data_IF_308791960407
#
_entry.id   IF_308791960407
#
_cell.length_a   1.000
_cell.length_b   1.000
_cell.length_c   1.000
_cell.angle_alpha   90.00
_cell.angle_beta   90.00
_cell.angle_gamma   90.00
#
_symmetry.space_group_name_H-M   'P 1'
#
loop_
_entity.id
_entity.type
_entity.pdbx_description
1 polymer ?
#
# COMPACT_ATOMS: atom_id res chain seq x y z
N UNK A 1 -19.55 -14.33 8.15
CA UNK A 1 -18.36 -13.72 8.94
C UNK A 1 -18.79 -14.23 10.14
N UNK A 2 -17.84 -15.25 10.81
CA UNK A 2 -17.97 -16.07 12.00
C UNK A 2 -17.48 -15.49 12.95
N UNK A 3 -16.13 -14.63 13.16
CA UNK A 3 -15.40 -14.06 14.27
C UNK A 3 -15.87 -12.74 14.11
N UNK A 4 -15.37 -12.13 14.94
CA UNK A 4 -15.11 -10.62 15.63
C UNK A 4 -14.49 -10.07 16.58
N UNK A 5 -13.80 -8.51 16.29
CA UNK A 5 -13.26 -7.92 17.57
C UNK A 5 -13.77 -7.32 18.22
N UNK A 6 -14.22 -7.05 19.69
CA UNK A 6 -14.75 -6.53 20.96
C UNK A 6 -13.62 -6.23 21.58
N UNK A 7 -13.81 -5.17 22.04
CA UNK A 7 -12.77 -4.91 23.73
C UNK A 7 -13.31 -5.87 24.98
N UNK A 8 -12.52 -6.11 25.32
CA UNK A 8 -12.46 -7.02 26.33
C UNK A 8 -13.21 -6.37 27.99
N UNK A 9 -14.52 -6.50 28.03
CA UNK A 9 -15.11 -6.32 29.70
C UNK A 9 -13.83 -5.90 30.84
N UNK A 10 -13.83 -4.67 30.96
CA UNK A 10 -13.08 -4.20 32.21
C UNK A 10 -13.88 -2.87 32.95
N UNK A 11 -14.08 -1.87 32.71
CA UNK A 11 -14.20 -0.76 32.87
C UNK A 11 -15.26 0.14 32.20
N UNK A 12 -16.14 0.93 32.82
CA UNK A 12 -17.05 2.23 32.21
C UNK A 12 -15.73 3.45 31.50
N UNK A 13 -14.30 3.14 31.25
CA UNK A 13 -13.56 3.83 30.70
C UNK A 13 -14.10 4.16 29.39
N UNK A 14 -13.94 5.42 29.08
CA UNK A 14 -13.89 5.78 27.65
C UNK A 14 -13.44 4.76 26.85
N UNK A 15 -11.56 4.16 27.35
CA UNK A 15 -10.69 3.49 26.59
C UNK A 15 -11.61 1.74 26.50
N UNK A 16 -12.26 1.58 26.95
CA UNK A 16 -13.20 0.27 27.46
C UNK A 16 -14.16 0.17 26.50
N UNK A 17 -14.64 1.22 26.04
CA UNK A 17 -15.79 1.31 24.91
C UNK A 17 -15.53 1.57 23.54
N UNK A 18 -14.26 1.69 22.78
CA UNK A 18 -13.02 2.15 22.01
C UNK A 18 -13.02 0.87 21.48
N UNK A 19 -12.83 0.54 19.82
CA UNK A 19 -11.78 -0.11 19.41
C UNK A 19 -10.79 0.57 18.49
N UNK A 20 -9.80 0.49 18.69
CA UNK A 20 -8.56 1.30 17.63
C UNK A 20 -7.98 0.78 17.19
N UNK A 21 -7.63 0.66 15.96
CA UNK A 21 -6.62 0.11 14.78
C UNK A 21 -5.71 1.49 14.64
N UNK A 22 -4.41 1.14 14.80
CA UNK A 22 -3.22 2.74 13.98
C UNK A 22 -2.47 1.87 13.67
N UNK A 23 -1.93 2.66 12.46
CA UNK A 23 -0.41 1.79 11.50
C UNK A 23 0.13 3.50 10.98
N UNK A 24 1.36 3.20 10.73
CA UNK A 24 1.84 4.42 10.31
C UNK A 24 2.20 3.93 9.20
N UNK A 25 1.70 4.82 7.95
CA UNK A 25 2.36 4.84 6.44
C UNK A 25 3.85 5.87 7.26
N UNK A 26 4.78 5.12 5.98
CA UNK A 26 6.38 5.80 5.90
C UNK A 26 6.00 6.55 4.85
N UNK A 27 5.86 8.02 5.12
CA UNK A 27 5.57 8.88 3.94
C UNK A 27 7.22 9.62 3.78
N UNK A 28 7.95 10.37 2.89
CA UNK A 28 8.99 10.97 3.04
C UNK A 28 9.31 12.24 2.35
N UNK A 29 9.98 12.78 2.60
CA UNK A 29 9.86 14.20 1.98
C UNK A 29 9.36 14.37 0.46
N UNK A 30 9.97 13.67 -0.11
CA UNK A 30 9.61 13.48 -1.57
C UNK A 30 7.61 13.16 -1.49
N UNK A 31 7.44 12.16 -0.98
CA UNK A 31 5.72 11.49 -1.17
C UNK A 31 4.87 12.54 0.04
N UNK A 32 4.07 13.24 -0.16
CA UNK A 32 2.86 13.64 1.16
C UNK A 32 2.40 12.21 1.06
N UNK A 33 1.11 12.25 2.12
CA UNK A 33 0.37 10.91 2.84
C UNK A 33 -0.38 10.67 1.86
N UNK A 34 -0.50 9.56 1.23
CA UNK A 34 -1.58 8.94 0.52
C UNK A 34 -2.73 8.55 1.06
N UNK A 35 -3.98 9.39 0.46
CA UNK A 35 -5.30 9.37 1.24
C UNK A 35 -5.35 8.01 1.47
N UNK A 36 -6.42 7.63 2.36
CA UNK A 36 -7.06 6.76 2.36
C UNK A 36 -8.59 5.93 2.26
N UNK A 37 -8.48 4.70 1.64
CA UNK A 37 -9.80 4.46 1.56
C UNK A 37 -10.29 3.57 2.38
N UNK A 38 -11.12 3.15 3.65
CA UNK A 38 -11.40 1.99 3.97
C UNK A 38 -12.76 1.67 4.16
N UNK A 39 -12.97 0.02 4.15
CA UNK A 39 -14.00 -0.12 4.40
C UNK A 39 -13.79 -1.41 5.55
N UNK A 40 -14.76 -1.35 6.37
CA UNK A 40 -15.25 -2.06 7.64
C UNK A 40 -15.83 -2.45 7.43
N UNK A 41 -16.22 -4.10 7.70
CA UNK A 41 -17.36 -4.85 7.46
C UNK A 41 -17.89 -5.49 8.88
N UNK A 42 -19.05 -5.61 8.87
CA UNK A 42 -19.78 -6.13 10.12
C UNK A 42 -21.23 -7.07 9.93
N UNK A 43 -21.05 -7.57 10.42
CA UNK A 43 -22.05 -8.90 10.94
C UNK A 43 -22.72 -8.73 12.73
N UNK A 44 -23.80 -8.25 12.63
CA UNK A 44 -24.39 -8.72 13.92
C UNK A 44 -25.37 -10.33 14.26
N UNK A 45 -24.54 -10.80 15.11
CA UNK A 45 -24.75 -11.86 15.25
C UNK A 45 -25.73 -12.25 16.83
N UNK A 46 -24.99 -11.45 17.52
CA UNK A 46 -25.58 -10.91 18.63
C UNK A 46 -27.19 -11.29 19.04
N UNK A 47 -27.91 -12.51 19.03
CA UNK A 47 -29.40 -11.84 19.15
C UNK A 47 -29.79 -11.47 20.66
N UNK A 48 -29.57 -10.38 21.05
CA UNK A 48 -29.97 -9.81 22.28
C UNK A 48 -31.65 -9.61 22.98
N UNK A 49 -32.28 -10.17 23.76
CA UNK A 49 -33.46 -10.46 23.90
C UNK A 49 -33.91 -9.29 24.10
N UNK A 50 -34.63 -9.23 23.44
CA UNK A 50 -35.91 -7.42 23.41
C UNK A 50 -35.39 -6.17 22.82
N UNK A 51 -36.12 -5.20 22.37
CA UNK A 51 -35.84 -4.00 21.59
C UNK A 51 -34.89 -3.22 22.00
N UNK A 52 -34.53 -3.50 23.76
CA UNK A 52 -33.54 -2.65 24.48
C UNK A 52 -31.79 -2.76 24.40
N UNK A 53 -31.45 -3.87 23.86
CA UNK A 53 -29.94 -3.98 23.61
C UNK A 53 -29.75 -3.81 22.31
N UNK A 54 -29.09 -2.26 22.05
CA UNK A 54 -28.41 -1.92 20.17
C UNK A 54 -27.29 -1.60 20.83
N UNK A 55 -26.69 -2.33 19.36
CA UNK A 55 -25.04 -1.85 18.80
C UNK A 55 -24.77 -0.51 18.07
N UNK A 56 -24.24 0.30 18.78
CA UNK A 56 -23.98 1.90 18.10
C UNK A 56 -22.77 2.24 18.51
N UNK A 57 -22.63 2.53 17.36
CA UNK A 57 -20.85 3.54 17.50
C UNK A 57 -20.84 4.35 16.45
N UNK A 58 -19.53 5.29 16.84
CA UNK A 58 -19.03 6.35 15.83
C UNK A 58 -17.77 5.86 15.48
N UNK A 59 -17.91 5.88 13.61
CA UNK A 59 -16.69 5.68 13.69
C UNK A 59 -15.49 7.25 13.07
N UNK A 60 -14.15 7.30 13.49
CA UNK A 60 -13.37 8.12 13.13
C UNK A 60 -12.00 7.80 12.61
N UNK A 61 -11.59 8.75 11.95
CA UNK A 61 -9.51 8.26 11.45
C UNK A 61 -9.46 10.01 11.27
N UNK A 62 -8.45 9.41 12.26
CA UNK A 62 -7.92 10.75 13.27
C UNK A 62 -8.32 12.02 13.90
N UNK A 63 -9.66 11.19 14.86
CA UNK A 63 -10.12 11.95 15.55
C UNK A 63 -11.60 12.66 14.74
N UNK A 64 -11.32 12.72 13.52
CA UNK A 64 -12.24 12.98 12.36
C UNK A 64 -13.34 11.62 12.30
N UNK A 65 -14.63 12.41 12.73
CA UNK A 65 -16.30 11.71 12.36
C UNK A 65 -16.17 10.75 10.92
N UNK A 66 -16.06 9.83 10.80
CA UNK A 66 -15.94 8.63 8.98
C UNK A 66 -17.67 9.67 8.27
N UNK A 67 -18.73 9.69 9.39
CA UNK A 67 -20.16 9.78 8.80
C UNK A 67 -20.60 10.85 9.78
N UNK A 68 -21.71 11.84 9.67
CA UNK A 68 -22.53 12.46 9.93
C UNK A 68 -23.42 11.98 11.12
N UNK A 69 -23.24 10.76 11.21
CA UNK A 69 -24.66 9.67 12.32
C UNK A 69 -23.94 8.80 12.88
N UNK A 70 -23.77 7.96 13.58
CA UNK A 70 -23.60 6.74 14.49
C UNK A 70 -24.24 5.44 13.28
N UNK A 71 -23.39 4.82 13.61
CA UNK A 71 -23.60 3.63 13.02
C UNK A 71 -24.32 2.18 13.44
N UNK A 72 -25.38 1.39 13.31
CA UNK A 72 -25.89 0.32 14.05
C UNK A 72 -26.20 -0.42 13.20
N UNK A 73 -25.17 -1.66 12.97
CA UNK A 73 -25.54 -3.00 12.53
C UNK A 73 -26.89 -3.63 12.83
N UNK A 74 -27.47 -4.38 11.55
CA UNK A 74 -28.70 -4.19 11.35
C UNK A 74 -28.59 -5.90 11.99
N UNK A 75 -29.34 -6.93 12.91
CA UNK A 75 -29.46 -7.80 13.45
C UNK A 75 -29.38 -9.09 12.41
N UNK A 76 -28.78 -10.38 12.28
CA UNK A 76 -28.73 -11.04 10.88
C UNK A 76 -28.00 -10.71 9.59
N UNK A 77 -27.79 -9.23 9.51
CA UNK A 77 -27.44 -8.63 8.32
C UNK A 77 -25.96 -8.37 8.30
N UNK A 78 -25.57 -8.95 7.01
CA UNK A 78 -24.05 -8.55 6.89
C UNK A 78 -24.03 -6.97 6.12
N UNK A 79 -23.19 -5.91 6.70
CA UNK A 79 -22.95 -4.48 6.31
C UNK A 79 -21.82 -4.44 6.19
N UNK A 80 -21.67 -3.02 5.46
CA UNK A 80 -19.81 -2.39 5.13
C UNK A 80 -19.95 -1.08 5.26
N UNK A 81 -19.13 -0.85 6.32
CA UNK A 81 -18.89 0.98 6.02
C UNK A 81 -17.96 1.50 5.52
N UNK A 82 -17.82 2.68 4.51
CA UNK A 82 -16.72 3.02 3.92
C UNK A 82 -17.27 4.20 3.29
N UNK A 83 -15.80 4.79 3.20
CA UNK A 83 -15.79 6.43 2.56
C UNK A 83 -15.17 6.30 1.18
N UNK A 84 -16.49 6.93 0.36
CA UNK A 84 -15.87 7.19 -1.39
C UNK A 84 -14.78 8.28 -1.49
N UNK A 85 -14.48 9.39 -0.17
CA UNK A 85 -13.49 9.98 -0.43
C UNK A 85 -12.36 9.68 0.30
N UNK A 86 -10.71 9.82 -0.28
CA UNK A 86 -9.60 9.43 0.27
C UNK A 86 -9.75 10.41 1.56
N UNK A 87 -9.42 9.89 3.01
CA UNK A 87 -9.13 10.71 4.06
C UNK A 87 -7.48 11.53 3.56
N UNK A 88 -7.18 12.23 3.85
CA UNK A 88 -6.14 12.90 3.55
C UNK A 88 -5.28 13.78 4.75
N UNK A 89 -4.37 13.79 5.07
CA UNK A 89 -3.53 14.87 5.68
C UNK A 89 -3.43 15.15 7.63
N UNK A 90 -2.47 13.42 7.66
CA UNK A 90 -2.26 13.19 9.26
C UNK A 90 -0.53 13.10 8.97
N UNK A 91 -0.16 13.51 8.82
CA UNK A 91 1.58 13.17 9.01
C UNK A 91 1.98 11.64 9.14
N UNK A 92 1.53 10.67 8.27
CA UNK A 92 1.82 9.23 7.74
C UNK A 92 1.28 8.30 8.46
N UNK A 93 0.60 8.65 9.57
CA UNK A 93 -0.24 8.34 11.05
C UNK A 93 -1.47 8.01 10.86
N UNK A 94 -2.16 6.82 10.98
CA UNK A 94 -3.33 7.02 10.87
C UNK A 94 -3.89 5.71 11.99
N UNK A 95 -5.38 6.25 12.21
CA UNK A 95 -5.66 6.05 13.74
C UNK A 95 -7.11 6.00 13.66
N UNK A 96 -7.59 4.37 13.17
CA UNK A 96 -9.51 4.62 13.27
C UNK A 96 -9.62 4.36 14.46
N UNK A 97 -10.90 4.73 15.05
CA UNK A 97 -11.41 4.22 16.42
C UNK A 97 -12.93 3.95 16.20
N UNK A 98 -13.75 3.08 16.90
CA UNK A 98 -14.70 3.00 16.71
C UNK A 98 -15.64 2.95 18.07
N UNK A 99 -16.13 4.04 18.44
CA UNK A 99 -16.91 4.44 19.66
C UNK A 99 -17.90 4.08 20.29
N UNK A 100 -18.04 3.50 20.97
CA UNK A 100 -19.31 3.08 21.19
C UNK A 100 -20.08 4.17 21.64
N UNK A 101 -21.76 4.94 21.35
CA UNK A 101 -22.49 5.92 21.54
C UNK A 101 -23.12 5.87 22.81
N UNK A 102 -23.17 7.18 23.13
CA UNK A 102 -23.86 6.63 25.07
C UNK A 102 -25.10 5.98 24.89
N UNK A 103 -25.67 5.81 23.99
CA UNK A 103 -26.67 4.84 23.67
C UNK A 103 -27.07 3.86 23.52
N UNK A 104 -25.77 3.27 23.31
CA UNK A 104 -25.26 1.93 23.13
C UNK A 104 -25.13 0.79 24.30
N UNK A 105 -25.75 0.06 24.74
CA UNK A 105 -25.71 -1.17 25.52
C UNK A 105 -24.84 -1.89 25.47
N UNK A 106 -24.32 -2.40 23.97
CA UNK A 106 -23.09 -3.51 23.78
C UNK A 106 -22.06 -2.57 23.08
N UNK A 107 -20.99 -3.69 23.04
CA UNK A 107 -19.33 -2.96 23.09
C UNK A 107 -19.48 -2.85 21.33
N UNK A 108 -18.75 -2.00 20.81
CA UNK A 108 -18.30 -1.84 19.44
C UNK A 108 -17.67 -3.19 18.74
N UNK A 109 -17.83 -3.85 17.62
CA UNK A 109 -17.50 -4.71 16.77
C UNK A 109 -17.30 -4.48 15.53
N UNK A 110 -16.07 -5.66 15.79
CA UNK A 110 -15.22 -5.57 13.85
C UNK A 110 -15.15 -6.47 13.47
N UNK A 111 -16.07 -7.33 12.00
CA UNK A 111 -15.66 -8.61 11.65
C UNK A 111 -14.06 -8.61 10.73
N UNK A 112 -14.19 -7.65 9.71
CA UNK A 112 -13.07 -7.47 8.58
C UNK A 112 -12.82 -6.09 8.77
N UNK A 113 -11.54 -5.30 8.11
CA UNK A 113 -11.48 -4.04 7.58
C UNK A 113 -10.37 -4.54 6.71
N UNK A 114 -10.24 -3.35 5.41
CA UNK A 114 -9.59 -2.97 4.49
C UNK A 114 -9.40 -1.65 4.34
N UNK A 115 -8.21 -1.25 4.39
CA UNK A 115 -7.48 0.00 4.09
C UNK A 115 -6.62 -0.09 3.15
N UNK A 116 -7.14 0.75 1.47
CA UNK A 116 -6.32 1.19 0.57
C UNK A 116 -5.71 2.61 0.64
N UNK A 117 -4.25 2.64 0.40
CA UNK A 117 -3.66 4.02 -0.02
C UNK A 117 -4.41 4.39 -1.82
N UNK A 118 -4.90 5.76 -1.63
CA UNK A 118 -5.19 6.29 -3.24
C UNK A 118 -4.22 6.69 -3.70
N UNK A 119 -3.89 6.17 -4.96
CA UNK A 119 -2.60 6.02 -6.06
C UNK A 119 -3.82 7.53 -7.41
N UNK A 120 -2.98 8.13 -7.70
CA UNK A 120 -3.36 8.76 -8.95
C UNK A 120 -3.40 7.94 -9.72
N UNK A 121 -4.23 7.80 -10.73
CA UNK A 121 -4.27 7.32 -12.15
C UNK A 121 -3.84 8.09 -13.26
N UNK A 122 -3.98 9.58 -13.13
CA UNK A 122 -3.23 10.66 -13.71
C UNK A 122 -2.45 10.19 -14.16
N UNK A 123 -0.99 9.33 -13.79
CA UNK A 123 -0.02 8.97 -13.81
C UNK A 123 0.63 8.59 -15.66
N UNK A 124 1.29 8.56 -16.57
CA UNK A 124 1.58 8.00 -17.64
C UNK A 124 2.40 6.59 -16.88
N UNK A 125 2.48 5.64 -17.44
CA UNK A 125 3.02 4.33 -17.24
C UNK A 125 4.75 4.77 -17.60
N UNK A 126 5.14 3.77 -16.83
CA UNK A 126 6.48 3.86 -17.33
C UNK A 126 6.48 3.33 -18.82
N UNK A 127 7.67 3.69 -19.66
CA UNK A 127 8.02 3.13 -20.59
C UNK A 127 8.06 1.87 -21.06
N UNK A 128 7.07 1.01 -22.02
CA UNK A 128 6.75 0.01 -22.33
C UNK A 128 8.24 -0.54 -22.42
N UNK A 129 9.38 -0.57 -23.11
CA UNK A 129 10.58 -1.23 -22.96
C UNK A 129 11.23 -1.53 -22.12
N UNK A 130 11.20 -0.57 -21.17
CA UNK A 130 11.66 -0.16 -19.85
C UNK A 130 10.93 -1.66 -18.80
N UNK A 131 9.89 -1.69 -19.06
CA UNK A 131 8.74 -2.65 -18.28
C UNK A 131 9.39 -4.32 -18.86
N UNK A 132 9.17 -4.20 -20.02
CA UNK A 132 9.86 -5.51 -20.71
C UNK A 132 10.76 -5.99 -20.57
N UNK A 133 12.07 -5.07 -20.38
CA UNK A 133 13.43 -5.52 -19.65
C UNK A 133 13.58 -6.07 -18.29
N UNK A 134 12.60 -4.85 -17.55
CA UNK A 134 12.63 -5.14 -16.00
C UNK A 134 11.87 -6.72 -15.77
N UNK A 135 11.02 -7.19 -16.42
CA UNK A 135 9.79 -8.29 -16.29
C UNK A 135 10.71 -9.23 -16.58
N UNK A 136 11.89 -9.20 -17.62
CA UNK A 136 12.74 -10.83 -18.19
C UNK A 136 13.89 -10.62 -17.19
N UNK A 137 14.39 -9.45 -16.01
CA UNK A 137 15.30 -9.24 -15.77
C UNK A 137 14.49 -10.37 -14.36
N UNK A 138 13.65 -9.63 -14.00
CA UNK A 138 12.81 -10.06 -12.75
C UNK A 138 12.57 -11.90 -12.80
N UNK A 139 12.17 -11.81 -13.85
CA UNK A 139 11.96 -13.61 -14.09
C UNK A 139 13.42 -14.31 -14.00
N UNK A 140 14.49 -13.84 -14.78
CA UNK A 140 15.63 -14.27 -15.00
C UNK A 140 16.37 -15.04 -13.58
N UNK A 141 15.99 -13.65 -12.73
CA UNK A 141 16.46 -13.90 -11.96
C UNK A 141 16.03 -14.15 -10.10
N UNK A 142 14.86 -14.37 -10.36
CA UNK A 142 13.46 -14.54 -9.12
C UNK A 142 13.73 -13.43 -8.26
N UNK A 143 14.17 -12.16 -8.27
CA UNK A 143 14.03 -11.55 -7.65
C UNK A 143 13.21 -10.86 -6.36
N UNK A 144 13.30 -11.13 -5.19
CA UNK A 144 12.33 -10.87 -4.32
C UNK A 144 12.86 -9.39 -3.37
N UNK A 145 11.94 -8.48 -3.87
CA UNK A 145 11.90 -7.44 -3.43
C UNK A 145 10.66 -6.69 -3.78
N UNK A 146 10.51 -5.37 -3.49
CA UNK A 146 9.27 -4.69 -4.09
C UNK A 146 8.62 -4.80 -5.35
N UNK A 147 9.16 -5.44 -6.07
CA UNK A 147 9.05 -5.63 -7.84
C UNK A 147 7.82 -5.93 -8.20
N UNK A 148 6.33 -5.22 -7.85
CA UNK A 148 5.44 -5.34 -8.61
C UNK A 148 4.57 -4.50 -9.09
N UNK A 149 3.81 -4.61 -9.90
CA UNK A 149 3.17 -3.57 -10.99
C UNK A 149 3.89 -2.91 -11.88
N UNK A 150 4.01 -1.51 -12.03
CA UNK A 150 4.75 -0.59 -13.19
C UNK A 150 5.67 -0.54 -12.30
N UNK A 151 7.12 -0.30 -12.60
CA UNK A 151 8.75 -0.05 -12.03
C UNK A 151 8.81 1.87 -11.63
N UNK A 152 8.26 2.41 -12.50
CA UNK A 152 8.24 3.53 -11.78
C UNK A 152 7.22 4.78 -11.64
N UNK A 153 6.45 3.91 -11.50
CA UNK A 153 4.61 4.89 -11.57
C UNK A 153 3.75 3.89 -10.78
N UNK A 154 3.04 4.45 -9.49
CA UNK A 154 3.24 5.91 -8.85
C UNK A 154 5.07 6.13 -8.65
N UNK A 155 5.66 7.39 -8.59
CA UNK A 155 6.83 7.67 -8.00
C UNK A 155 6.86 7.34 -6.51
N UNK A 156 5.77 7.25 -6.19
CA UNK A 156 5.69 6.86 -4.32
C UNK A 156 5.84 5.26 -4.16
N UNK A 157 5.49 4.18 -5.13
CA UNK A 157 5.73 3.07 -5.27
C UNK A 157 6.76 2.31 -6.29
N UNK A 158 7.47 3.22 -6.95
CA UNK A 158 9.15 3.14 -7.12
C UNK A 158 9.77 1.82 -6.46
N UNK A 159 10.04 0.54 -7.67
CA UNK A 159 10.65 -0.34 -7.46
C UNK A 159 11.97 -0.36 -6.72
N UNK A 160 12.30 -0.87 -5.47
CA UNK A 160 13.65 -0.93 -4.93
C UNK A 160 14.74 -0.84 -5.67
N UNK A 161 15.71 -0.11 -5.64
CA UNK A 161 16.89 -0.28 -6.38
C UNK A 161 16.64 1.17 -7.73
N UNK A 162 15.87 1.33 -8.00
CA UNK A 162 15.58 2.51 -9.23
C UNK A 162 15.12 3.52 -8.79
N UNK A 163 15.73 4.20 -9.72
CA UNK A 163 15.44 5.74 -9.74
C UNK A 163 14.64 6.09 -11.39
N UNK A 164 13.94 6.82 -11.72
CA UNK A 164 13.39 7.03 -13.33
C UNK A 164 12.91 8.67 -12.54
N UNK A 165 13.80 8.72 -14.45
CA UNK A 165 13.03 10.20 -14.57
C UNK A 165 11.26 10.63 -15.06
N UNK A 166 11.36 11.76 -14.68
CA UNK A 166 9.78 12.33 -15.22
C UNK A 166 9.50 13.22 -15.56
N UNK A 167 10.07 13.75 -16.67
CA UNK A 167 9.72 14.44 -17.50
C UNK A 167 7.71 14.55 -17.96
N UNK A 168 7.28 16.16 -17.98
CA UNK A 168 6.01 16.12 -18.22
C UNK A 168 5.00 15.70 -19.85
N UNK A 169 4.25 14.89 -18.75
CA UNK A 169 3.78 13.87 -20.54
C UNK A 169 4.49 12.99 -21.31
N UNK A 170 5.37 12.62 -20.98
CA UNK A 170 6.12 11.80 -21.12
C UNK A 170 6.31 10.22 -20.39
N UNK A 171 6.76 9.13 -20.76
CA UNK A 171 6.48 8.24 -20.13
C UNK A 171 7.55 7.42 -18.79
N UNK A 172 7.82 7.56 -17.92
CA UNK A 172 9.05 7.42 -17.17
C UNK A 172 9.84 6.28 -17.84
N UNK A 173 11.40 6.98 -17.42
CA UNK A 173 12.69 5.76 -17.91
C UNK A 173 13.40 5.30 -16.73
N UNK A 174 13.83 4.11 -16.59
CA UNK A 174 14.81 3.84 -15.51
C UNK A 174 16.09 4.26 -15.55
N UNK A 175 16.80 4.90 -15.20
CA UNK A 175 17.85 6.03 -15.17
C UNK A 175 19.20 5.40 -14.16
N UNK A 176 18.58 4.34 -12.88
CA UNK A 176 19.23 4.19 -12.50
C UNK A 176 18.96 2.90 -12.35
N UNK A 177 19.71 1.35 -11.86
CA UNK A 177 19.14 0.34 -11.29
C UNK A 177 20.15 -0.60 -10.50
N UNK A 178 20.16 -0.54 -9.22
CA UNK A 178 21.03 -1.05 -8.37
C UNK A 178 19.87 -2.35 -8.02
N UNK A 179 21.14 -3.60 -8.47
CA UNK A 179 21.08 -4.97 -7.94
C UNK A 179 22.04 -5.37 -7.38
N UNK A 180 23.18 -4.48 -6.35
CA UNK A 180 24.15 -4.98 -6.06
C UNK A 180 23.94 -5.97 -4.73
N UNK A 181 24.84 -6.74 -4.35
CA UNK A 181 25.14 -7.97 -3.40
C UNK A 181 23.15 -8.35 -3.64
N UNK A 182 23.00 -9.17 -3.96
CA UNK A 182 21.75 -9.92 -4.44
C UNK A 182 21.86 -11.38 -4.33
N UNK A 183 23.42 -11.51 -4.23
CA UNK A 183 23.50 -13.18 -4.49
C UNK A 183 23.13 -14.07 -5.63
N UNK A 184 22.84 -13.13 -6.85
CA UNK A 184 22.34 -13.22 -8.26
C UNK A 184 23.65 -13.86 -8.76
N UNK A 185 23.22 -15.09 -9.76
CA UNK A 185 24.13 -15.82 -10.22
C UNK A 185 24.06 -16.08 -11.85
N UNK A 186 24.56 -16.78 -12.79
CA UNK A 186 24.70 -17.22 -13.95
C UNK A 186 25.06 -15.93 -14.91
N UNK A 187 24.87 -15.81 -15.86
CA UNK A 187 25.20 -15.01 -17.16
C UNK A 187 24.29 -13.17 -17.38
N UNK A 188 25.15 -12.43 -16.71
CA UNK A 188 24.16 -11.14 -17.43
C UNK A 188 23.13 -11.49 -18.37
N UNK A 189 21.91 -11.03 -18.80
CA UNK A 189 21.38 -11.37 -20.09
C UNK A 189 21.20 -9.97 -20.80
N UNK A 190 21.17 -10.23 -22.05
CA UNK A 190 21.38 -9.13 -22.93
C UNK A 190 20.04 -7.71 -22.75
N UNK A 191 18.62 -8.17 -21.93
CA UNK A 191 17.81 -7.64 -21.81
C UNK A 191 18.04 -6.02 -21.34
N UNK A 192 19.15 -5.99 -20.37
CA UNK A 192 20.11 -4.69 -19.77
C UNK A 192 19.86 -3.96 -20.71
N UNK A 193 20.61 -4.52 -21.70
CA UNK A 193 20.76 -3.48 -22.91
C UNK A 193 19.66 -2.59 -23.53
N UNK A 194 18.31 -3.08 -22.65
CA UNK A 194 17.34 -2.30 -23.52
C UNK A 194 17.04 -1.03 -22.97
N UNK A 195 17.39 -1.26 -21.43
CA UNK A 195 16.90 0.05 -20.57
C UNK A 195 17.89 1.67 -21.06
N UNK A 196 17.36 1.93 -22.41
CA UNK A 196 18.31 2.80 -23.34
C UNK A 196 18.77 4.11 -22.49
N UNK A 197 17.33 4.55 -21.08
CA UNK A 197 17.65 5.57 -20.85
C UNK A 197 18.79 5.69 -19.44
N UNK A 198 19.32 4.08 -19.01
CA UNK A 198 20.04 3.79 -17.84
C UNK A 198 21.46 4.85 -18.15
N UNK A 199 21.59 5.82 -16.92
CA UNK A 199 22.87 6.18 -16.58
C UNK A 199 23.67 5.46 -15.25
N UNK A 200 23.28 4.79 -14.60
CA UNK A 200 23.74 3.89 -13.61
C UNK A 200 23.36 2.55 -13.59
N UNK A 201 23.96 1.62 -13.99
CA UNK A 201 23.58 0.14 -13.72
C UNK A 201 24.96 -0.36 -12.61
N UNK A 202 24.22 -0.73 -11.30
CA UNK A 202 25.06 -1.39 -10.37
C UNK A 202 24.80 -2.87 -9.83
N UNK A 203 25.77 -3.74 -10.75
CA UNK A 203 25.40 -5.36 -10.68
C UNK A 203 26.95 -5.93 -9.71
N UNK A 204 27.40 -4.87 -8.58
CA UNK A 204 28.47 -5.27 -8.12
C UNK A 204 28.30 -6.39 -6.86
N UNK A 205 29.02 -7.44 -6.19
CA UNK A 205 28.95 -7.88 -5.29
C UNK A 205 28.08 -9.37 -5.78
N UNK A 206 27.88 -9.79 -6.78
CA UNK A 206 26.79 -11.21 -7.44
C UNK A 206 28.01 -11.99 -7.54
N UNK A 207 27.12 -13.04 -7.90
CA UNK A 207 28.32 -14.28 -8.45
C UNK A 207 28.34 -14.53 -9.71
N UNK A 208 28.07 -13.63 -10.69
CA UNK A 208 27.59 -13.49 -12.08
C UNK A 208 28.97 -14.49 -12.65
N UNK A 209 28.79 -14.70 -13.56
CA UNK A 209 29.37 -15.57 -14.24
C UNK A 209 29.67 -15.51 -16.30
N UNK A 210 30.54 -15.96 -17.22
CA UNK A 210 30.63 -15.71 -18.53
C UNK A 210 30.97 -13.94 -18.93
N UNK A 211 30.50 -14.04 -20.43
CA UNK A 211 30.98 -12.31 -20.65
C UNK A 211 30.14 -11.59 -20.40
N UNK A 212 30.50 -10.16 -20.00
CA UNK A 212 29.50 -8.74 -20.12
C UNK A 212 29.31 -9.10 -21.20
N UNK A 213 27.57 -9.20 -21.56
CA UNK A 213 27.12 -8.48 -22.98
C UNK A 213 27.01 -7.63 -23.67
N UNK A 214 27.55 -7.83 -24.78
CA UNK A 214 28.01 -6.75 -25.83
C UNK A 214 26.55 -5.28 -26.10
N UNK A 215 25.31 -6.23 -25.84
CA UNK A 215 24.34 -4.75 -25.47
C UNK A 215 24.20 -4.35 -24.91
N UNK A 216 25.33 -4.16 -23.84
CA UNK A 216 25.70 -3.13 -22.76
C UNK A 216 26.22 -1.80 -22.97
N UNK A 217 27.10 -2.37 -24.20
CA UNK A 217 28.08 -1.29 -25.33
C UNK A 217 27.00 -0.02 -25.46
N UNK A 218 25.73 -0.66 -26.28
CA UNK A 218 24.88 -0.25 -26.92
C UNK A 218 23.97 1.34 -25.56
N UNK A 219 24.46 1.18 -24.65
CA UNK A 219 23.58 2.01 -24.17
C UNK A 219 24.01 3.40 -23.65
N UNK A 220 23.33 4.12 -25.07
CA UNK A 220 24.30 5.94 -24.99
C UNK A 220 24.35 6.67 -23.94
N UNK A 221 23.56 6.38 -22.63
CA UNK A 221 23.65 7.48 -21.78
C UNK A 221 24.40 6.35 -20.29
N UNK A 222 25.24 5.87 -20.35
CA UNK A 222 25.55 4.55 -19.15
C UNK A 222 27.13 5.48 -18.84
N UNK A 223 26.99 6.02 -17.90
CA UNK A 223 28.26 6.56 -17.39
C UNK A 223 29.18 5.79 -16.15
N UNK A 224 27.91 5.01 -15.17
CA UNK A 224 28.55 4.30 -13.92
C UNK A 224 28.02 2.91 -14.49
N UNK A 225 28.89 1.93 -14.51
CA UNK A 225 28.93 0.64 -14.61
C UNK A 225 29.11 -0.85 -13.47
#
# INVERSE_FOLDING_TARGET
MQTAITPRNGSRSASSRTIELSWDAAPNHAYPDPGVIGIVYFAELEAVAGDAAKRQFEMAINGKLWSKAPFTPQHLVCDAFFNSEAHRGFGGHYNVTLTATANSTLLPTINAAEFFSVVSTANVATDAKDVAAMAAIKAKYEVKKNWAGDPCTPKTLVWEGLNCSYAISMPPRITRLNMSFGGLSGRIPSHFGNLKAIKYLDLSYNNFTGPIPNALSDLPFLVVL
#
